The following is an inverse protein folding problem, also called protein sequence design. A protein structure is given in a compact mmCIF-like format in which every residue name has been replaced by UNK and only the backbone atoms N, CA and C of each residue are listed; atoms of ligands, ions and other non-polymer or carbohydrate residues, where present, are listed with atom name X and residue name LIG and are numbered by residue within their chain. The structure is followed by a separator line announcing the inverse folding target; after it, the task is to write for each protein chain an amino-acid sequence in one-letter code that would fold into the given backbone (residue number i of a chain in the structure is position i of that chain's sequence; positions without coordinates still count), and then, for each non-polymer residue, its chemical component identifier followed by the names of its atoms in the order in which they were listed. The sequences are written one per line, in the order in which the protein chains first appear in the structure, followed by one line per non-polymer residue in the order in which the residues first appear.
data_IF_171255936631
#
_entry.id   IF_171255936631
#
_cell.length_a   1.000
_cell.length_b   1.000
_cell.length_c   1.000
_cell.angle_alpha   90.00
_cell.angle_beta   90.00
_cell.angle_gamma   90.00
#
_symmetry.space_group_name_H-M   'P 1'
#
loop_
_entity.id
_entity.type
_entity.pdbx_description
1 polymer ?
#
# COMPACT_ATOMS: atom_id res chain seq x y z
N UNK A 1 12.92 23.42 13.68
CA UNK A 1 11.68 22.30 13.23
C UNK A 1 11.32 21.65 14.23
N UNK A 2 10.15 21.60 13.97
CA UNK A 2 9.48 20.22 15.19
C UNK A 2 9.10 18.81 14.63
N UNK A 3 9.95 17.81 15.15
CA UNK A 3 9.04 16.25 14.98
C UNK A 3 7.97 16.57 14.24
N UNK A 4 6.75 17.37 15.37
CA UNK A 4 5.49 17.03 15.38
C UNK A 4 5.41 17.43 13.92
N UNK A 5 5.95 18.87 13.32
CA UNK A 5 6.07 19.34 11.46
C UNK A 5 5.77 18.20 10.90
N UNK A 6 6.73 17.56 10.89
CA UNK A 6 7.48 16.82 9.82
C UNK A 6 6.48 15.44 9.84
N UNK A 7 5.91 14.67 11.10
CA UNK A 7 4.44 13.92 11.09
C UNK A 7 3.29 14.01 10.57
N UNK A 8 3.09 15.38 10.83
CA UNK A 8 1.67 16.40 10.40
C UNK A 8 1.80 16.21 8.82
N UNK A 9 2.84 16.77 8.52
CA UNK A 9 3.53 16.80 6.72
C UNK A 9 3.29 15.68 6.32
N UNK A 10 3.53 14.59 6.58
CA UNK A 10 3.47 13.61 6.10
C UNK A 10 2.07 12.75 6.15
N UNK A 11 1.32 12.87 7.09
CA UNK A 11 0.06 12.23 7.43
C UNK A 11 -0.90 13.17 6.23
N UNK A 12 -0.71 14.55 6.17
CA UNK A 12 -1.53 15.33 5.06
C UNK A 12 -1.05 14.98 3.40
N UNK A 13 0.02 14.74 3.26
CA UNK A 13 0.64 14.33 1.78
C UNK A 13 0.22 12.85 1.40
N UNK A 14 0.08 11.41 2.56
CA UNK A 14 -0.25 10.53 2.10
C UNK A 14 -1.95 10.52 2.16
N UNK A 15 -2.47 11.41 2.53
CA UNK A 15 -3.88 11.31 2.68
C UNK A 15 -4.30 12.13 1.20
N UNK A 16 -3.41 13.15 0.93
CA UNK A 16 -3.89 13.49 0.25
C UNK A 16 -3.65 12.37 -1.36
N UNK A 17 -2.22 11.36 -1.69
CA UNK A 17 -1.89 11.01 -2.01
C UNK A 17 -3.11 9.36 -2.65
N UNK A 18 -4.14 9.05 -1.20
CA UNK A 18 -5.04 8.43 -0.79
C UNK A 18 -6.15 8.66 -1.91
N UNK A 19 -6.47 9.91 -1.72
CA UNK A 19 -7.90 10.45 -1.76
C UNK A 19 -7.57 11.16 -3.40
N UNK A 20 -6.46 11.53 -4.06
CA UNK A 20 -6.86 11.93 -5.30
C UNK A 20 -5.85 11.00 -6.03
N UNK A 21 -4.67 10.42 -5.81
CA UNK A 21 -3.87 9.40 -6.80
C UNK A 21 -4.96 8.27 -6.89
N UNK A 22 -5.13 7.58 -5.40
CA UNK A 22 -5.64 6.09 -5.39
C UNK A 22 -7.05 6.12 -6.07
N UNK A 23 -8.17 7.29 -5.65
CA UNK A 23 -9.09 7.49 -6.86
C UNK A 23 -8.94 7.26 -8.06
N UNK A 24 -7.97 8.25 -8.66
CA UNK A 24 -7.78 8.40 -10.06
C UNK A 24 -7.30 7.00 -10.66
N UNK A 25 -6.50 6.13 -10.04
CA UNK A 25 -5.94 4.79 -10.21
C UNK A 25 -7.66 3.85 -10.02
N UNK A 26 -8.15 3.75 -8.98
CA UNK A 26 -9.19 2.85 -9.18
C UNK A 26 -9.73 3.21 -10.76
N UNK A 27 -10.15 4.34 -11.01
CA UNK A 27 -10.93 4.55 -12.05
C UNK A 27 -10.24 4.14 -13.42
N UNK A 28 -8.95 4.35 -13.55
CA UNK A 28 -8.46 3.99 -14.48
C UNK A 28 -8.46 2.60 -14.69
N UNK A 29 -8.15 1.57 -13.49
CA UNK A 29 -8.42 -0.15 -13.44
C UNK A 29 -9.48 -0.65 -13.31
N UNK A 30 -10.56 0.36 -13.90
CA UNK A 30 -12.25 0.34 -13.62
C UNK A 30 -12.73 -0.70 -12.50
N UNK A 31 -12.08 -0.44 -11.30
CA UNK A 31 -12.63 -1.62 -10.16
C UNK A 31 -14.23 -1.06 -10.02
N UNK A 32 -14.98 -2.55 -10.10
CA UNK A 32 -16.45 -2.15 -9.96
C UNK A 32 -16.59 -3.47 -9.00
N UNK A 33 -16.78 -2.77 -7.66
CA UNK A 33 -17.40 -3.44 -6.39
C UNK A 33 -18.46 -4.03 -6.29
N UNK A 34 -19.27 -4.57 -7.49
CA UNK A 34 -20.32 -5.33 -7.72
C UNK A 34 -20.30 -6.79 -8.17
N UNK A 35 -18.83 -7.06 -8.92
CA UNK A 35 -17.58 -7.52 -9.38
C UNK A 35 -17.61 -8.84 -8.27
N UNK A 36 -18.37 -10.00 -8.63
CA UNK A 36 -17.55 -11.20 -7.84
C UNK A 36 -16.53 -11.53 -8.31
N UNK A 37 -15.66 -11.50 -7.11
CA UNK A 37 -14.35 -12.19 -7.36
C UNK A 37 -14.06 -13.54 -8.04
N UNK A 38 -13.31 -14.12 -8.83
CA UNK A 38 -12.50 -15.69 -8.66
C UNK A 38 -12.56 -16.54 -8.06
N UNK A 39 -12.28 -16.26 -7.26
CA UNK A 39 -12.43 -17.28 -5.90
C UNK A 39 -13.98 -17.57 -5.48
N UNK A 40 -15.45 -16.60 -5.88
CA UNK A 40 -16.53 -16.87 -5.54
C UNK A 40 -16.96 -17.93 -6.84
N UNK A 41 -16.37 -17.34 -7.74
CA UNK A 41 -17.61 -17.86 -9.59
C UNK A 41 -16.85 -19.06 -9.35
N UNK A 42 -15.47 -19.24 -9.83
CA UNK A 42 -14.70 -20.52 -10.17
C UNK A 42 -13.99 -21.27 -9.37
N UNK A 43 -14.91 -21.28 -7.66
CA UNK A 43 -14.28 -22.26 -6.36
C UNK A 43 -14.48 -23.41 -7.11
N UNK A 44 -13.18 -23.65 -6.44
CA UNK A 44 -12.64 -24.98 -6.63
C UNK A 44 -12.10 -26.19 -5.76
N UNK A 45 -11.67 -25.53 -4.71
CA UNK A 45 -10.85 -26.04 -3.40
C UNK A 45 -9.37 -25.72 -3.56
N UNK A 46 -8.75 -25.62 -4.86
CA UNK A 46 -7.61 -25.70 -4.91
C UNK A 46 -6.74 -24.10 -5.47
N UNK A 47 -6.54 -23.56 -6.25
CA UNK A 47 -6.76 -22.35 -6.81
C UNK A 47 -7.48 -21.31 -6.39
N UNK A 48 -8.89 -21.43 -6.27
CA UNK A 48 -9.96 -20.53 -6.03
C UNK A 48 -10.75 -20.79 -5.22
N UNK A 49 -10.16 -20.29 -3.76
CA UNK A 49 -10.48 -20.66 -2.58
C UNK A 49 -11.21 -19.29 -1.53
N UNK A 50 -12.22 -19.44 -1.17
CA UNK A 50 -12.89 -18.13 -0.77
C UNK A 50 -12.28 -17.75 0.69
N UNK A 51 -11.40 -16.49 0.90
CA UNK A 51 -10.77 -16.25 2.24
C UNK A 51 -11.36 -15.11 2.77
N UNK A 52 -11.30 -15.08 3.91
CA UNK A 52 -11.38 -13.69 4.72
C UNK A 52 -10.72 -12.33 4.12
N UNK A 53 -11.38 -11.39 3.71
CA UNK A 53 -10.66 -10.28 3.83
C UNK A 53 -8.99 -9.54 4.45
N UNK A 54 -9.35 -10.01 6.03
CA UNK A 54 -8.09 -9.78 7.04
C UNK A 54 -7.23 -11.08 6.47
N UNK A 55 -7.49 -12.24 6.13
CA UNK A 55 -6.66 -13.45 5.56
C UNK A 55 -5.60 -12.65 4.18
N UNK A 56 -6.26 -12.29 3.45
CA UNK A 56 -5.85 -11.92 2.22
C UNK A 56 -4.84 -10.07 2.32
N UNK A 57 -5.28 -9.49 3.19
CA UNK A 57 -4.52 -8.76 3.45
C UNK A 57 -3.29 -8.90 3.93
N UNK A 58 -3.25 -9.67 5.05
CA UNK A 58 -1.63 -10.50 5.62
C UNK A 58 -1.19 -11.27 4.88
N UNK A 59 -1.84 -11.76 3.86
CA UNK A 59 -0.81 -12.59 2.91
C UNK A 59 -0.32 -11.65 1.96
N UNK A 60 -0.90 -10.36 1.20
CA UNK A 60 -0.62 -9.46 0.09
C UNK A 60 0.45 -8.41 0.84
N UNK A 61 0.39 -8.09 2.53
CA UNK A 61 1.30 -7.47 3.15
C UNK A 61 2.11 -8.02 3.67
N UNK A 62 2.30 -9.60 3.82
CA UNK A 62 3.81 -10.58 4.41
C UNK A 62 4.39 -10.64 2.64
N UNK A 63 3.55 -10.73 1.35
CA UNK A 63 4.33 -10.88 0.24
C UNK A 63 5.17 -9.89 -0.09
N UNK A 64 4.43 -8.40 -0.49
CA UNK A 64 5.67 -7.09 -0.68
C UNK A 64 6.69 -6.27 0.83
N UNK A 65 5.89 -6.66 2.04
CA UNK A 65 6.97 -6.05 2.82
C UNK A 65 8.31 -6.36 2.83
N UNK A 66 8.89 -7.82 2.24
CA UNK A 66 10.20 -7.82 2.53
C UNK A 66 10.83 -6.98 1.46
N UNK A 67 10.79 -6.83 0.30
CA UNK A 67 11.20 -5.95 -0.94
C UNK A 67 11.04 -4.19 -0.64
N UNK A 68 10.32 -3.86 -0.95
CA UNK A 68 9.59 -2.63 -0.83
C UNK A 68 9.74 -1.96 0.35
N UNK A 69 8.94 -1.94 1.45
CA UNK A 69 8.77 -1.54 3.11
C UNK A 69 10.20 -1.96 3.99
N UNK A 70 10.66 -3.14 3.86
CA UNK A 70 11.66 -3.16 4.56
C UNK A 70 13.12 -2.58 4.05
N UNK A 71 13.58 -3.22 2.34
CA UNK A 71 15.01 -2.96 2.18
C UNK A 71 15.01 -1.69 2.26
N UNK A 72 13.79 -1.20 1.41
CA UNK A 72 13.79 0.81 1.15
C UNK A 72 14.36 1.46 1.90
N UNK A 73 13.87 1.77 3.05
CA UNK A 73 13.92 2.69 4.11
C UNK A 73 15.52 1.93 4.76
N UNK A 74 15.71 1.15 4.65
CA UNK A 74 17.21 0.41 5.37
C UNK A 74 18.69 1.13 4.66
N UNK A 75 18.22 1.06 3.31
CA UNK A 75 19.03 1.49 2.42
C UNK A 75 19.10 2.89 2.20
N UNK A 76 17.77 3.31 2.23
CA UNK A 76 18.06 5.41 2.61
C UNK A 76 18.57 5.44 3.44
N UNK A 77 18.57 4.96 4.91
CA UNK A 77 19.23 5.41 5.95
C UNK A 77 20.75 5.32 5.73
N UNK A 78 21.61 4.69 5.18
CA UNK A 78 23.06 5.23 4.44
C UNK A 78 22.86 6.61 4.08
N UNK A 79 21.93 7.36 3.82
CA UNK A 79 22.21 8.52 3.45
C UNK A 79 21.62 9.57 4.66
N UNK A 80 21.14 9.11 5.43
CA UNK A 80 20.69 9.94 6.66
C UNK A 80 18.73 9.79 6.93
N UNK A 81 18.33 10.70 7.43
CA UNK A 81 16.73 10.45 7.68
C UNK A 81 16.00 11.39 6.71
N UNK A 82 16.40 12.04 5.73
CA UNK A 82 15.48 12.63 4.73
C UNK A 82 15.74 11.94 3.80
N UNK A 83 16.46 11.08 3.33
CA UNK A 83 15.89 10.21 2.14
C UNK A 83 14.88 8.98 2.85
N UNK A 84 15.43 8.68 4.06
CA UNK A 84 14.17 7.60 4.93
C UNK A 84 13.08 8.11 4.26
N UNK A 85 12.90 9.32 5.51
CA UNK A 85 11.39 10.26 4.88
C UNK A 85 10.75 10.07 3.82
N UNK A 86 11.66 10.69 2.78
CA UNK A 86 11.16 10.95 0.91
C UNK A 86 10.65 9.18 0.61
N UNK A 87 11.63 8.44 1.42
CA UNK A 87 10.93 7.18 0.95
C UNK A 87 9.52 6.33 1.26
N UNK A 88 9.56 6.44 2.78
CA UNK A 88 8.50 6.01 3.34
C UNK A 88 7.38 7.05 2.86
N UNK A 89 7.02 8.53 2.43
CA UNK A 89 6.18 9.60 2.00
C UNK A 89 6.14 8.73 0.62
N UNK A 90 7.20 8.88 -0.56
CA UNK A 90 6.80 9.15 -2.17
C UNK A 90 6.27 7.34 -2.00
N UNK A 91 7.28 6.86 -1.43
CA UNK A 91 6.79 5.23 -1.96
C UNK A 91 5.27 4.68 -1.09
N UNK A 92 5.19 5.62 -0.60
CA UNK A 92 4.02 5.08 0.25
C UNK A 92 2.65 5.54 -0.62
N UNK A 93 2.45 6.70 -1.59
CA UNK A 93 1.83 7.42 -2.76
C UNK A 93 1.58 6.45 -3.55
N UNK A 94 2.94 6.00 -4.04
CA UNK A 94 2.98 5.25 -5.45
C UNK A 94 3.76 3.81 -5.47
#
# INVERSE_FOLDING_TARGET
MTALLIIIAAIVLLFIGYVFYGSWLAKQWGIDPKRQTPAQVKADGMDYVVAKPVVLMGHHFSSIAGAGPINGPILAAVFGWVPVFLWCVLGGIF
#
